data_IF_710167659493
#
_entry.id   IF_710167659493
#
_cell.length_a   1.000
_cell.length_b   1.000
_cell.length_c   1.000
_cell.angle_alpha   90.00
_cell.angle_beta   90.00
_cell.angle_gamma   90.00
#
_symmetry.space_group_name_H-M   'P 1'
#
loop_
_entity.id
_entity.type
_entity.pdbx_description
1 polymer ?
#
# COMPACT_ATOMS: atom_id res chain seq x y z
N UNK A 1 27.91 -0.33 -20.93
CA UNK A 1 26.97 0.05 -21.19
C UNK A 1 26.07 0.73 -20.10
N UNK A 2 25.45 1.79 -20.77
CA UNK A 2 25.06 2.67 -19.65
C UNK A 2 24.12 2.30 -18.81
N UNK A 3 24.28 2.12 -17.49
CA UNK A 3 23.34 1.77 -16.13
C UNK A 3 21.72 2.96 -15.89
N UNK A 4 22.19 3.94 -16.46
CA UNK A 4 21.53 5.18 -16.22
C UNK A 4 19.76 4.53 -16.79
N UNK A 5 19.78 3.82 -17.89
CA UNK A 5 18.82 3.50 -18.41
C UNK A 5 17.68 2.41 -17.31
N UNK A 6 18.38 1.64 -16.80
CA UNK A 6 17.57 0.43 -16.05
C UNK A 6 17.07 1.10 -14.61
N UNK A 7 17.36 2.40 -14.34
CA UNK A 7 16.78 3.20 -13.27
C UNK A 7 15.55 3.84 -13.70
N UNK A 8 14.89 3.57 -14.49
CA UNK A 8 13.78 4.59 -15.25
C UNK A 8 12.64 3.34 -15.22
N UNK A 9 12.41 2.17 -14.48
CA UNK A 9 11.67 0.81 -14.62
C UNK A 9 11.48 1.07 -12.96
N UNK A 10 11.53 1.65 -12.38
CA UNK A 10 11.36 1.71 -11.17
C UNK A 10 10.09 2.73 -10.51
N UNK A 11 9.58 3.03 -11.67
CA UNK A 11 8.47 4.20 -11.53
C UNK A 11 7.85 4.08 -11.36
N UNK A 12 6.99 4.23 -10.10
CA UNK A 12 5.57 5.10 -10.01
C UNK A 12 4.98 3.41 -8.61
N UNK A 13 4.93 3.40 -7.11
CA UNK A 13 4.09 2.55 -6.55
C UNK A 13 4.93 1.99 -5.81
N UNK A 14 6.56 1.86 -6.05
CA UNK A 14 6.98 1.21 -4.36
C UNK A 14 7.22 1.60 -3.46
N UNK A 15 6.88 1.29 -2.46
CA UNK A 15 6.82 1.84 -1.23
C UNK A 15 8.28 2.08 -0.18
N UNK A 16 8.93 1.30 -0.79
CA UNK A 16 10.27 0.66 -0.23
C UNK A 16 11.15 0.42 -1.32
N UNK A 17 12.16 1.76 -1.40
CA UNK A 17 13.36 1.30 -2.48
C UNK A 17 14.53 1.10 -1.57
N UNK A 18 15.00 -0.24 -1.59
CA UNK A 18 15.53 -0.78 -0.93
C UNK A 18 17.37 -0.52 -1.91
N UNK A 19 18.44 0.28 -1.35
CA UNK A 19 19.69 -0.16 -1.99
C UNK A 19 20.80 -1.09 -1.39
N UNK A 20 21.30 -1.96 -1.66
CA UNK A 20 22.89 -2.10 -1.04
C UNK A 20 23.37 -1.45 0.49
N UNK A 21 22.77 -0.33 0.33
CA UNK A 21 23.27 0.07 1.62
C UNK A 21 22.47 1.13 2.32
N UNK A 22 21.11 1.00 1.80
CA UNK A 22 19.88 1.27 3.44
C UNK A 22 18.59 1.54 2.06
N UNK A 23 17.26 2.52 2.84
CA UNK A 23 16.67 3.33 2.47
C UNK A 23 17.06 4.14 1.06
N UNK A 24 16.22 4.29 -0.11
CA UNK A 24 16.47 5.55 -1.03
C UNK A 24 15.55 6.86 -0.98
N UNK A 25 16.67 7.33 -0.46
CA UNK A 25 15.13 8.66 -0.71
C UNK A 25 14.55 9.24 -1.37
N UNK A 26 12.76 9.21 -0.88
CA UNK A 26 12.42 9.51 -2.51
C UNK A 26 12.32 11.10 -2.75
N UNK A 27 12.23 11.49 -3.93
CA UNK A 27 11.95 12.48 -4.93
C UNK A 27 10.69 13.36 -4.69
N UNK A 28 10.78 14.33 -5.17
CA UNK A 28 9.54 15.30 -4.18
C UNK A 28 8.60 14.91 -5.68
N UNK A 29 8.51 14.38 -7.29
CA UNK A 29 7.84 13.85 -8.10
C UNK A 29 7.20 12.66 -7.55
N UNK A 30 7.94 11.55 -7.02
CA UNK A 30 7.48 10.63 -6.05
C UNK A 30 6.51 10.63 -5.17
N UNK A 31 6.89 11.29 -4.56
CA UNK A 31 5.74 12.01 -3.13
C UNK A 31 4.48 12.65 -3.67
N UNK A 32 4.76 13.19 -4.80
CA UNK A 32 3.47 14.29 -5.51
C UNK A 32 2.54 12.81 -6.14
N UNK A 33 3.42 12.15 -7.02
CA UNK A 33 2.41 10.85 -7.09
C UNK A 33 1.56 10.08 -6.49
N UNK A 34 2.23 9.98 -5.15
CA UNK A 34 1.98 9.03 -4.52
C UNK A 34 0.73 9.57 -3.64
N UNK A 35 1.50 11.18 -3.28
CA UNK A 35 0.00 11.62 -2.71
C UNK A 35 -1.28 12.20 -4.01
N UNK A 36 -0.81 12.15 -5.15
CA UNK A 36 -2.63 11.85 -5.95
C UNK A 36 -2.75 10.17 -5.95
N UNK A 37 -1.88 9.36 -5.84
CA UNK A 37 -2.61 8.02 -5.83
C UNK A 37 -3.74 7.93 -4.71
N UNK A 38 -2.75 8.40 -3.56
CA UNK A 38 -3.70 8.04 -1.80
C UNK A 38 -5.06 8.90 -2.04
N UNK A 39 -5.01 9.99 -2.95
CA UNK A 39 -6.32 10.96 -3.17
C UNK A 39 -7.47 10.20 -3.84
N UNK A 40 -6.82 9.59 -5.00
CA UNK A 40 -7.84 8.96 -6.03
C UNK A 40 -8.15 7.55 -5.84
N UNK A 41 -7.59 6.81 -4.77
CA UNK A 41 -7.82 5.28 -4.42
C UNK A 41 -8.78 5.08 -4.33
N UNK A 42 -9.81 5.81 -3.61
CA UNK A 42 -11.66 5.59 -2.86
C UNK A 42 -11.90 5.46 -4.56
N UNK A 43 -11.72 6.06 -5.07
CA UNK A 43 -12.39 6.39 -6.98
C UNK A 43 -12.63 5.44 -7.54
N UNK A 44 -10.60 4.83 -7.80
CA UNK A 44 -10.17 3.65 -8.48
C UNK A 44 -11.09 2.35 -7.73
N UNK A 45 -10.78 2.34 -6.66
CA UNK A 45 -11.69 0.80 -5.85
C UNK A 45 -13.08 1.13 -6.09
N UNK A 46 -14.09 1.95 -6.20
CA UNK A 46 -15.39 2.34 -6.80
C UNK A 46 -15.12 1.71 -8.06
N UNK A 47 -14.59 2.21 -8.98
CA UNK A 47 -14.64 1.81 -9.82
C UNK A 47 -14.43 0.41 -10.82
N UNK A 48 -13.26 -0.26 -10.04
CA UNK A 48 -13.16 -1.28 -10.05
C UNK A 48 -14.12 -2.58 -9.10
N UNK A 49 -14.94 -1.76 -8.41
CA UNK A 49 -15.82 -2.56 -7.57
C UNK A 49 -17.48 -2.72 -8.54
N UNK A 50 -17.21 -1.81 -9.00
CA UNK A 50 -18.43 -1.79 -10.23
C UNK A 50 -18.15 -2.47 -11.97
N UNK A 51 -16.81 -2.56 -11.76
CA UNK A 51 -16.74 -3.53 -13.17
C UNK A 51 -16.46 -5.18 -12.45
N UNK A 52 -16.76 -5.57 -11.71
CA UNK A 52 -16.73 -6.36 -11.29
C UNK A 52 -18.28 -7.02 -10.92
N UNK A 53 -19.32 -5.93 -10.72
CA UNK A 53 -20.46 -6.23 -10.90
C UNK A 53 -21.35 -6.25 -12.06
N UNK A 54 -20.37 -6.05 -13.19
CA UNK A 54 -21.13 -6.45 -14.40
C UNK A 54 -20.80 -7.70 -14.67
N UNK A 55 -22.06 -8.45 -14.41
CA UNK A 55 -22.09 -9.86 -15.14
C UNK A 55 -21.47 -10.15 -16.45
N UNK A 56 -21.99 -9.53 -17.09
CA UNK A 56 -21.21 -9.85 -18.75
C UNK A 56 -19.92 -10.02 -18.77
N UNK A 57 -18.76 -9.31 -18.01
CA UNK A 57 -17.65 -9.39 -17.48
C UNK A 57 -17.35 -10.76 -16.31
N UNK A 58 -18.29 -10.92 -15.47
CA UNK A 58 -17.52 -11.41 -14.57
C UNK A 58 -18.33 -13.05 -14.64
N UNK A 59 -19.82 -13.33 -15.09
CA UNK A 59 -20.24 -14.83 -15.72
C UNK A 59 -20.04 -14.96 -17.24
N UNK A 60 -19.50 -14.66 -18.28
CA UNK A 60 -19.42 -15.33 -19.46
C UNK A 60 -17.78 -15.83 -19.72
N UNK A 61 -17.61 -16.40 -20.38
CA UNK A 61 -16.32 -17.01 -20.48
C UNK A 61 -15.50 -15.94 -21.16
N UNK A 62 -16.39 -15.41 -22.44
CA UNK A 62 -15.29 -14.09 -22.68
C UNK A 62 -15.02 -12.71 -22.29
N UNK A 63 -15.91 -12.69 -21.24
CA UNK A 63 -15.89 -11.71 -19.93
C UNK A 63 -14.63 -12.12 -19.23
N UNK A 64 -14.42 -13.18 -18.62
CA UNK A 64 -13.59 -14.26 -17.50
C UNK A 64 -12.05 -14.40 -18.19
N UNK A 65 -11.78 -14.06 -19.84
CA UNK A 65 -10.42 -14.11 -20.40
C UNK A 65 -10.31 -12.61 -20.71
N UNK A 66 -11.46 -11.52 -21.02
CA UNK A 66 -10.38 -10.50 -20.69
C UNK A 66 -9.97 -9.93 -19.39
N UNK A 67 -10.99 -10.09 -18.42
CA UNK A 67 -10.13 -10.02 -16.85
C UNK A 67 -9.18 -10.77 -16.60
N UNK A 68 -8.68 -12.24 -17.29
CA UNK A 68 -7.54 -12.79 -17.10
C UNK A 68 -6.60 -11.78 -18.27
N UNK A 69 -6.92 -11.30 -19.43
CA UNK A 69 -5.84 -10.54 -19.78
C UNK A 69 -5.72 -9.26 -19.14
N UNK A 70 -6.10 -8.80 -18.34
CA UNK A 70 -6.38 -7.35 -17.90
C UNK A 70 -5.11 -7.65 -16.29
N UNK A 71 -5.74 -8.92 -15.69
CA UNK A 71 -4.67 -9.60 -14.30
C UNK A 71 -3.41 -9.74 -14.81
N UNK A 72 -2.75 -10.28 -15.92
CA UNK A 72 -1.74 -10.53 -16.79
C UNK A 72 -1.31 -9.90 -17.19
N UNK A 73 -2.36 -8.44 -17.70
CA UNK A 73 -0.58 -7.23 -18.16
C UNK A 73 -0.66 -6.32 -16.88
N UNK A 74 -1.82 -6.49 -15.81
CA UNK A 74 -1.05 -5.51 -14.46
C UNK A 74 -0.15 -6.22 -13.61
N UNK A 75 0.64 -7.32 -13.82
CA UNK A 75 1.43 -7.93 -13.34
C UNK A 75 2.69 -7.05 -13.26
N UNK A 76 2.76 -6.30 -14.29
CA UNK A 76 3.83 -5.57 -14.70
C UNK A 76 3.87 -3.96 -13.22
N UNK A 77 2.31 -4.00 -13.08
CA UNK A 77 2.52 -3.25 -11.59
C UNK A 77 3.07 -3.51 -10.11
N UNK A 78 3.22 -2.45 -9.33
CA UNK A 78 3.29 -2.93 -8.49
C UNK A 78 2.27 -3.72 -7.85
N UNK A 79 2.69 -5.14 -6.91
CA UNK A 79 2.01 -5.68 -6.41
C UNK A 79 2.19 -5.89 -4.71
N UNK A 80 1.23 -6.18 -3.77
CA UNK A 80 0.92 -6.65 -2.99
C UNK A 80 1.62 -7.65 -2.46
N UNK A 81 2.76 -7.71 -1.28
CA UNK A 81 3.44 -9.12 -0.90
C UNK A 81 2.21 -9.40 -0.01
N UNK A 82 1.98 -11.01 0.15
CA UNK A 82 1.27 -11.63 1.18
C UNK A 82 2.98 -11.68 2.58
N UNK A 83 2.60 -11.86 3.64
CA UNK A 83 3.92 -12.02 4.76
C UNK A 83 3.16 -12.35 5.81
N UNK A 84 4.34 -13.10 6.52
CA UNK A 84 3.71 -13.35 8.05
C UNK A 84 3.93 -12.43 8.74
N UNK A 85 2.67 -12.68 10.18
CA UNK A 85 2.80 -11.40 10.85
C UNK A 85 4.31 -11.15 11.34
N UNK A 86 5.04 -12.54 11.41
CA UNK A 86 6.39 -11.89 12.14
C UNK A 86 7.13 -11.54 10.96
N UNK A 87 7.21 -11.95 10.06
CA UNK A 87 7.65 -10.91 8.75
C UNK A 87 7.31 -9.46 8.78
N UNK A 88 6.09 -9.00 8.85
CA UNK A 88 5.88 -7.55 9.41
C UNK A 88 5.86 -6.88 9.85
N UNK A 89 6.44 -8.02 11.66
CA UNK A 89 6.56 -7.24 12.91
C UNK A 89 8.49 -6.94 12.17
N UNK A 90 9.36 -7.79 12.12
CA UNK A 90 10.87 -8.02 11.39
C UNK A 90 11.02 -6.51 10.30
N UNK A 91 9.79 -6.29 9.88
CA UNK A 91 10.49 -5.00 8.93
C UNK A 91 9.75 -3.62 9.12
N UNK A 92 9.19 -3.38 10.74
CA UNK A 92 8.66 -2.57 11.22
C UNK A 92 10.25 -2.25 11.96
N UNK A 93 10.40 -3.68 12.70
CA UNK A 93 11.68 -3.46 13.40
C UNK A 93 12.98 -2.48 12.50
N UNK A 94 12.90 -3.16 11.32
CA UNK A 94 14.55 -2.94 10.56
C UNK A 94 14.12 -1.17 10.21
N UNK A 95 13.02 -0.93 9.75
CA UNK A 95 12.67 0.61 9.37
C UNK A 95 13.04 1.33 10.48
N UNK A 96 12.39 1.00 11.80
CA UNK A 96 12.97 2.18 13.02
C UNK A 96 14.33 1.69 13.36
N UNK A 97 14.92 0.57 12.97
CA UNK A 97 16.55 0.83 13.39
C UNK A 97 17.25 1.05 12.75
N UNK A 98 16.86 1.63 11.35
CA UNK A 98 18.04 2.11 10.18
C UNK A 98 17.06 3.80 9.61
N UNK A 99 16.05 3.95 9.86
CA UNK A 99 15.33 5.38 9.30
C UNK A 99 14.86 6.29 10.63
N UNK A 100 14.80 5.93 11.81
CA UNK A 100 14.07 7.05 12.53
C UNK A 100 14.64 7.88 12.60
N UNK A 101 15.97 7.55 13.16
CA UNK A 101 16.65 9.30 12.91
C UNK A 101 16.56 10.02 11.68
N UNK A 102 16.10 9.48 10.43
CA UNK A 102 15.83 10.17 9.36
C UNK A 102 14.27 10.74 9.03
N UNK A 103 13.55 9.96 10.38
CA UNK A 103 12.25 11.00 10.36
C UNK A 103 11.11 9.68 9.65
N UNK A 104 11.73 8.52 10.30
CA UNK A 104 10.69 7.50 9.57
C UNK A 104 9.59 7.65 10.47
N UNK A 105 8.21 7.68 9.93
CA UNK A 105 6.66 7.29 10.74
C UNK A 105 6.29 6.52 10.48
N UNK A 106 5.44 5.66 11.33
CA UNK A 106 4.51 5.02 11.29
C UNK A 106 3.10 5.32 11.16
N UNK A 107 2.28 5.40 10.84
CA UNK A 107 0.81 5.70 10.70
C UNK A 107 -0.39 4.50 10.57
N UNK A 108 -0.96 4.31 11.05
CA UNK A 108 -2.34 3.88 11.13
C UNK A 108 -3.76 4.33 10.57
N UNK A 109 -4.51 3.92 10.04
CA UNK A 109 -5.81 4.68 9.92
C UNK A 109 -7.05 3.34 9.51
N UNK A 110 -8.28 3.97 9.10
CA UNK A 110 -9.14 3.34 8.94
C UNK A 110 -9.07 2.27 7.57
N UNK A 111 -9.15 1.15 7.29
CA UNK A 111 -9.30 0.30 5.90
C UNK A 111 -9.67 1.42 4.33
N UNK A 112 -8.66 1.80 3.90
CA UNK A 112 -9.66 2.67 2.42
C UNK A 112 -10.69 1.66 2.12
N UNK A 113 -10.55 0.56 1.87
CA UNK A 113 -12.00 -0.43 0.97
C UNK A 113 -12.38 -0.44 1.76
N UNK A 114 -12.83 -0.64 2.85
CA UNK A 114 -14.01 -0.64 3.87
C UNK A 114 -14.72 0.79 3.72
N UNK A 115 -13.96 2.06 3.68
CA UNK A 115 -13.78 2.99 3.66
C UNK A 115 -15.12 3.47 2.57
N UNK A 116 -14.37 3.23 1.06
CA UNK A 116 -14.57 3.49 -0.16
C UNK A 116 -15.96 3.32 -0.54
N UNK A 117 -16.00 1.27 0.03
CA UNK A 117 -17.07 0.47 -0.62
C UNK A 117 -18.77 0.36 0.55
N UNK A 118 -18.00 1.45 1.51
CA UNK A 118 -18.94 1.16 2.78
C UNK A 118 -18.98 0.06 3.43
N UNK A 119 -18.03 -1.17 3.05
CA UNK A 119 -18.21 -2.50 3.69
C UNK A 119 -17.55 -2.58 5.35
N UNK A 120 -18.18 -1.81 6.50
CA UNK A 120 -17.26 -1.79 7.45
C UNK A 120 -17.31 -3.59 7.96
N UNK A 121 -16.48 -4.29 8.57
CA UNK A 121 -15.70 -4.71 9.41
C UNK A 121 -15.01 -4.63 10.15
N UNK A 122 -15.11 -4.59 11.92
CA UNK A 122 -14.35 -4.78 12.86
C UNK A 122 -12.85 -5.79 12.43
N UNK A 123 -11.76 -5.65 13.05
CA UNK A 123 -10.89 -4.48 13.41
C UNK A 123 -11.02 -3.17 12.00
N UNK A 124 -11.69 -1.87 12.48
CA UNK A 124 -11.90 -0.69 11.28
C UNK A 124 -10.30 -0.06 10.73
N UNK A 125 -9.50 -0.04 11.92
CA UNK A 125 -8.45 0.25 12.07
C UNK A 125 -7.53 -0.50 11.77
N UNK A 126 -7.12 -0.90 10.57
CA UNK A 126 -6.38 -2.03 10.26
C UNK A 126 -5.12 -1.52 8.71
N UNK A 127 -5.47 -0.47 7.98
CA UNK A 127 -4.96 0.20 7.35
C UNK A 127 -3.18 0.46 7.82
N UNK A 128 -2.08 0.55 7.53
CA UNK A 128 -0.85 1.09 8.23
C UNK A 128 0.24 1.22 7.41
N UNK A 129 0.61 2.33 7.18
CA UNK A 129 1.79 3.11 6.05
C UNK A 129 2.92 3.38 7.11
N UNK A 130 3.98 3.43 6.44
CA UNK A 130 5.31 3.81 6.65
C UNK A 130 6.02 4.59 5.98
N UNK A 131 7.08 5.10 6.85
CA UNK A 131 7.84 6.03 6.07
C UNK A 131 7.20 7.18 5.72
N UNK A 132 7.61 7.69 4.28
CA UNK A 132 7.07 8.89 3.68
C UNK A 132 5.61 9.05 3.55
N UNK A 133 5.12 7.34 3.43
CA UNK A 133 3.47 7.61 3.24
C UNK A 133 2.82 7.41 4.26
N UNK A 134 3.51 7.16 5.94
CA UNK A 134 2.77 7.91 7.30
C UNK A 134 2.95 8.97 6.75
N UNK A 135 3.80 10.40 6.43
CA UNK A 135 3.46 11.40 6.33
C UNK A 135 2.33 11.83 5.22
N UNK A 136 2.38 11.28 4.02
CA UNK A 136 1.09 11.43 3.31
C UNK A 136 0.02 11.37 3.90
N UNK A 137 -0.55 9.62 4.32
CA UNK A 137 -1.80 10.06 4.45
C UNK A 137 -1.95 10.11 6.40
N UNK A 138 -1.26 10.67 6.94
CA UNK A 138 -1.42 11.73 8.14
C UNK A 138 -1.90 12.96 7.70
N UNK A 139 -1.05 13.62 6.66
CA UNK A 139 -1.85 15.10 6.46
C UNK A 139 -2.74 14.98 5.20
N UNK A 140 -3.23 14.10 4.91
CA UNK A 140 -4.51 14.16 4.18
C UNK A 140 -5.82 13.88 4.92
N UNK A 141 -5.65 14.13 6.19
CA UNK A 141 -7.09 14.03 7.46
C UNK A 141 -7.83 12.86 7.21
N UNK A 142 -7.50 12.05 6.74
CA UNK A 142 -7.96 10.82 6.33
C UNK A 142 -8.39 9.47 7.45
N UNK A 143 -8.32 10.29 8.69
CA UNK A 143 -8.34 9.28 9.86
C UNK A 143 -6.95 8.70 10.33
N UNK A 144 -5.95 9.05 9.72
CA UNK A 144 -4.87 8.06 10.50
C UNK A 144 -4.01 8.84 11.06
N UNK A 145 -3.44 8.13 12.55
CA UNK A 145 -2.49 8.85 13.86
C UNK A 145 -1.27 8.24 13.49
N UNK A 146 -0.54 8.78 14.20
CA UNK A 146 0.82 8.59 14.17
C UNK A 146 0.91 7.23 15.67
N UNK A 147 1.64 6.19 15.21
CA UNK A 147 1.55 4.95 16.26
C UNK A 147 3.43 4.73 16.17
N UNK A 148 3.82 4.13 17.71
CA UNK A 148 5.06 3.83 17.57
C UNK A 148 5.42 2.34 17.05
N UNK A 149 6.29 1.67 17.42
CA UNK A 149 7.00 0.07 16.33
C UNK A 149 6.20 -0.79 17.57
N UNK A 150 6.31 -0.50 18.49
CA UNK A 150 5.30 -1.52 20.08
C UNK A 150 3.96 -1.72 19.59
N UNK A 151 3.25 -0.78 19.77
CA UNK A 151 1.48 -0.42 19.12
C UNK A 151 1.72 -0.91 17.83
N UNK A 152 2.73 -1.17 16.70
CA UNK A 152 2.10 -1.25 15.43
C UNK A 152 2.45 -3.22 15.60
N UNK A 153 3.31 -3.66 16.10
CA UNK A 153 3.22 -5.03 16.42
C UNK A 153 2.53 -5.09 17.19
N UNK A 154 1.78 -4.90 18.04
CA UNK A 154 0.81 -5.55 18.49
C UNK A 154 -0.64 -5.55 18.09
N UNK A 155 -0.81 -4.30 17.08
CA UNK A 155 -1.60 -4.11 16.25
C UNK A 155 -2.04 -5.30 15.20
N UNK A 156 -0.79 -5.99 14.98
CA UNK A 156 -0.51 -6.76 13.60
C UNK A 156 -0.63 -8.29 14.30
N UNK A 157 -0.54 -8.56 15.33
CA UNK A 157 -0.69 -9.99 16.64
C UNK A 157 -2.42 -9.91 16.96
N UNK A 158 -2.94 -8.59 17.11
CA UNK A 158 -4.53 -8.67 17.30
C UNK A 158 -4.93 -8.50 15.81
N UNK A 159 -4.52 -8.16 14.86
CA UNK A 159 -5.14 -8.27 13.72
C UNK A 159 -5.79 -9.77 12.83
N UNK A 160 -4.29 -10.52 13.44
CA UNK A 160 -4.05 -11.95 13.07
C UNK A 160 -5.02 -12.75 13.68
N UNK A 161 -4.58 -12.47 15.37
CA UNK A 161 -5.83 -13.47 16.14
C UNK A 161 -7.53 -13.30 15.04
N UNK A 162 -8.10 -11.94 15.34
CA UNK A 162 -9.50 -11.98 14.85
C UNK A 162 -9.48 -12.16 13.46
N UNK A 163 -8.59 -12.49 12.13
CA UNK A 163 -9.25 -12.93 10.95
C UNK A 163 -9.70 -11.33 9.96
#
# INVERSE_FOLDING_TARGET
MDHSAMYLSFFIIGHLGLSGRGFIRVGWVQYLLHKLYAVLEPTILRITDFVFSIKLLTDTVAGREILKLVATAAWALPHGVVITTEAAERVIDFIMETEYANGAKLAVGPCVCQRALHRWKEPSMKDMVVLYGADIYYHLKLGYRLINADEAKDMLRRFHKVG
#
